data_IF_494065000599
#
_entry.id   IF_494065000599
#
_cell.length_a   1.000
_cell.length_b   1.000
_cell.length_c   1.000
_cell.angle_alpha   90.00
_cell.angle_beta   90.00
_cell.angle_gamma   90.00
#
_symmetry.space_group_name_H-M   'P 1'
#
loop_
_entity.id
_entity.type
_entity.pdbx_description
1 polymer ?
#
# COMPACT_ATOMS: atom_id res chain seq x y z
N UNK A 1 41.08 25.52 9.05
CA UNK A 1 41.04 24.23 8.46
C UNK A 1 39.86 23.69 7.69
N UNK A 2 39.52 23.95 6.24
CA UNK A 2 38.68 24.11 5.37
C UNK A 2 38.47 22.69 5.15
N UNK A 3 37.18 21.98 5.43
CA UNK A 3 36.77 20.65 5.00
C UNK A 3 36.08 20.50 3.87
N UNK A 4 37.34 20.59 2.52
CA UNK A 4 37.14 20.11 1.20
C UNK A 4 36.17 18.79 1.28
N UNK A 5 35.09 18.34 1.66
CA UNK A 5 34.55 17.24 1.45
C UNK A 5 34.02 16.99 -0.19
N UNK A 6 34.64 16.00 -0.78
CA UNK A 6 33.54 15.53 -1.88
C UNK A 6 32.16 14.87 -2.00
N UNK A 7 31.16 15.48 -3.17
CA UNK A 7 29.79 15.03 -3.13
C UNK A 7 29.96 13.29 -2.39
N UNK A 8 31.02 12.65 -3.14
CA UNK A 8 30.97 11.01 -2.73
C UNK A 8 31.01 10.72 -1.06
N UNK A 9 32.00 11.34 -1.05
CA UNK A 9 32.31 11.55 0.57
C UNK A 9 31.04 11.70 1.88
N UNK A 10 30.67 13.12 1.14
CA UNK A 10 29.25 13.26 1.75
C UNK A 10 27.98 12.02 1.70
N UNK A 11 27.69 11.83 0.38
CA UNK A 11 26.47 10.58 0.07
C UNK A 11 27.21 9.20 1.33
N UNK A 12 28.53 9.24 0.82
CA UNK A 12 29.02 8.03 1.57
C UNK A 12 28.53 8.35 3.40
N UNK A 13 28.84 9.50 4.16
CA UNK A 13 29.07 9.56 5.36
C UNK A 13 27.19 9.32 5.87
N UNK A 14 26.53 10.20 4.42
CA UNK A 14 25.35 10.65 4.90
C UNK A 14 24.43 9.18 4.96
N UNK A 15 24.77 8.07 3.76
CA UNK A 15 24.44 6.86 3.47
C UNK A 15 24.61 5.72 5.13
N UNK A 16 25.76 6.49 5.55
CA UNK A 16 26.15 5.43 6.94
C UNK A 16 24.78 5.45 8.15
N UNK A 17 24.96 7.23 8.27
CA UNK A 17 24.59 7.30 9.43
C UNK A 17 22.84 7.30 8.90
N UNK A 18 22.62 7.36 8.04
CA UNK A 18 21.20 6.83 7.46
C UNK A 18 20.59 5.50 7.71
N UNK A 19 21.74 4.57 7.76
CA UNK A 19 21.26 3.62 7.88
C UNK A 19 20.87 3.03 9.72
N UNK A 20 21.64 4.04 10.53
CA UNK A 20 20.91 4.03 12.01
C UNK A 20 19.92 4.40 12.22
N UNK A 21 19.53 5.71 11.14
CA UNK A 21 18.16 6.02 11.25
C UNK A 21 17.08 5.29 10.40
N UNK A 22 17.42 4.11 10.20
CA UNK A 22 16.69 2.93 9.37
C UNK A 22 16.30 2.02 10.63
N UNK A 23 17.21 1.68 11.65
CA UNK A 23 17.37 0.80 12.69
C UNK A 23 15.71 0.74 13.47
N UNK A 24 14.73 -0.16 13.11
CA UNK A 24 13.44 -0.66 13.82
C UNK A 24 13.24 -0.26 15.14
N UNK A 25 14.68 -0.22 15.73
CA UNK A 25 14.78 -0.81 17.45
C UNK A 25 15.00 1.08 17.86
N UNK A 26 14.85 1.88 16.76
CA UNK A 26 14.76 3.24 17.54
C UNK A 26 13.92 4.48 16.62
N UNK A 27 12.62 3.97 15.77
CA UNK A 27 11.69 4.46 15.42
C UNK A 27 10.40 3.74 16.40
N UNK A 28 9.41 4.49 16.77
CA UNK A 28 8.53 4.26 17.36
C UNK A 28 7.37 3.19 16.37
N UNK A 29 6.51 2.32 16.47
CA UNK A 29 5.60 1.66 15.64
C UNK A 29 5.09 2.23 14.87
N UNK A 30 4.39 3.41 15.34
CA UNK A 30 3.54 4.74 14.31
C UNK A 30 4.17 5.41 13.31
N UNK A 31 5.58 5.01 12.65
CA UNK A 31 6.38 5.51 11.85
C UNK A 31 6.33 4.90 10.96
N UNK A 32 6.45 5.57 9.80
CA UNK A 32 6.86 4.89 8.33
C UNK A 32 8.08 3.79 8.22
N UNK A 33 8.27 2.66 8.63
CA UNK A 33 9.65 1.65 8.06
C UNK A 33 10.21 1.34 6.44
N UNK A 34 11.21 2.18 6.52
CA UNK A 34 11.64 1.55 5.18
C UNK A 34 12.40 0.80 5.03
N UNK A 35 12.46 -0.12 4.02
CA UNK A 35 12.65 -1.63 3.98
C UNK A 35 14.23 -1.29 2.83
N UNK A 36 15.17 -1.72 2.81
CA UNK A 36 15.84 -1.81 1.48
C UNK A 36 16.54 -2.97 1.27
N UNK A 37 16.14 -3.61 -0.17
CA UNK A 37 16.49 -4.97 -0.46
C UNK A 37 18.30 -5.27 0.01
N UNK A 38 18.36 -5.94 0.68
CA UNK A 38 20.34 -7.28 0.86
C UNK A 38 21.04 -6.80 -0.27
N UNK A 39 22.15 -5.99 -0.71
CA UNK A 39 22.58 -6.10 -1.60
C UNK A 39 23.19 -7.18 -1.77
N UNK A 40 23.52 -8.38 -1.30
CA UNK A 40 23.97 -9.84 -1.35
C UNK A 40 23.17 -10.36 -1.67
N UNK A 41 22.19 -10.29 -1.58
CA UNK A 41 20.51 -10.89 -2.38
C UNK A 41 20.25 -10.59 -3.71
N UNK A 42 21.47 -9.71 -4.13
CA UNK A 42 20.66 -9.55 -5.73
C UNK A 42 19.92 -10.16 -7.52
N UNK A 43 20.13 -11.62 -6.83
CA UNK A 43 20.05 -12.43 -8.00
C UNK A 43 19.00 -13.45 -7.84
N UNK A 44 18.28 -13.41 -6.49
CA UNK A 44 17.38 -14.80 -6.86
C UNK A 44 16.00 -14.07 -8.16
N UNK A 45 16.14 -14.64 -9.21
CA UNK A 45 15.13 -14.72 -10.21
C UNK A 45 13.76 -15.20 -9.95
N UNK A 46 12.75 -14.33 -9.96
CA UNK A 46 11.37 -14.51 -9.82
C UNK A 46 10.77 -12.96 -9.29
N UNK A 47 9.44 -13.33 -9.56
CA UNK A 47 8.35 -12.38 -9.39
C UNK A 47 8.60 -12.13 -8.15
N UNK A 48 8.00 -10.45 -7.40
CA UNK A 48 8.06 -10.06 -5.97
C UNK A 48 6.60 -10.26 -5.36
N UNK A 49 6.30 -10.63 -4.43
CA UNK A 49 4.88 -11.47 -3.58
C UNK A 49 5.02 -9.57 -2.89
N UNK A 50 4.14 -8.85 -3.29
CA UNK A 50 3.91 -7.92 -1.83
C UNK A 50 2.55 -8.03 -1.24
N UNK A 51 2.72 -8.38 -0.07
CA UNK A 51 1.50 -8.75 0.50
C UNK A 51 1.56 -7.53 1.77
N UNK A 52 -0.11 -7.04 1.57
CA UNK A 52 -0.11 -5.59 2.26
C UNK A 52 -1.44 -6.16 3.10
N UNK A 53 -1.10 -6.47 4.71
CA UNK A 53 -2.02 -6.26 5.90
C UNK A 53 -2.11 -5.31 6.61
N UNK A 54 -3.58 -4.98 6.41
CA UNK A 54 -4.10 -3.40 7.09
C UNK A 54 -4.85 -4.08 8.11
N UNK A 55 -4.62 -4.38 9.18
CA UNK A 55 -5.08 -4.84 10.16
C UNK A 55 -6.23 -3.59 10.44
N UNK A 56 -7.47 -3.87 10.88
CA UNK A 56 -8.59 -3.06 11.98
C UNK A 56 -8.78 -1.88 11.00
N UNK A 57 -8.17 -1.54 10.19
CA UNK A 57 -8.33 -0.15 9.24
C UNK A 57 -9.11 -0.40 7.59
N UNK A 58 -8.99 -1.38 7.33
CA UNK A 58 -9.77 -1.96 6.11
C UNK A 58 -11.03 -2.42 6.23
N UNK A 59 -11.97 -1.70 5.34
CA UNK A 59 -13.34 -2.30 5.41
C UNK A 59 -13.18 -3.05 3.79
N UNK A 60 -13.51 -4.54 4.46
CA UNK A 60 -13.40 -5.24 3.37
C UNK A 60 -14.43 -5.45 2.16
N UNK A 61 -15.74 -4.84 2.61
CA UNK A 61 -16.96 -5.06 2.27
C UNK A 61 -17.26 -3.27 0.96
N UNK A 62 -15.67 -2.44 1.35
CA UNK A 62 -15.97 -1.67 0.83
C UNK A 62 -15.21 -1.80 -0.48
N UNK A 63 -13.80 -2.35 -0.03
CA UNK A 63 -12.71 -2.61 -1.06
C UNK A 63 -12.82 -3.62 -2.31
N UNK A 64 -13.61 -5.12 -2.03
CA UNK A 64 -14.48 -6.05 -2.92
C UNK A 64 -15.44 -5.94 -2.64
N UNK A 65 -16.41 -5.09 -3.38
CA UNK A 65 -18.23 -4.79 -3.24
C UNK A 65 -18.67 -5.85 -3.91
N UNK A 66 -19.65 -6.84 -2.96
CA UNK A 66 -20.69 -7.86 -3.63
C UNK A 66 -21.99 -7.40 -4.23
N UNK A 67 -21.65 -6.53 -5.22
CA UNK A 67 -22.90 -5.82 -5.57
C UNK A 67 -23.98 -6.20 -6.11
N UNK A 68 -23.71 -7.64 -6.37
CA UNK A 68 -24.79 -8.97 -6.81
C UNK A 68 -25.72 -9.08 -5.98
N UNK A 69 -25.20 -9.03 -4.49
CA UNK A 69 -26.25 -9.10 -3.52
C UNK A 69 -27.20 -8.60 -3.33
N UNK A 70 -27.34 -7.36 -4.21
CA UNK A 70 -28.52 -6.35 -3.98
C UNK A 70 -28.84 -6.14 -3.10
N UNK A 71 -30.03 -6.59 -2.62
CA UNK A 71 -31.03 -5.36 -1.38
C UNK A 71 -30.12 -5.92 -0.05
N UNK A 72 -29.27 -6.78 0.05
CA UNK A 72 -28.78 -7.16 1.34
C UNK A 72 -27.34 -6.79 1.45
N UNK A 73 -26.67 -6.13 0.12
CA UNK A 73 -25.65 -5.34 0.56
C UNK A 73 -26.11 -4.18 0.31
N UNK A 74 -27.16 -3.26 0.05
CA UNK A 74 -27.67 -1.93 -0.14
C UNK A 74 -28.23 -1.64 1.23
N UNK A 75 -28.44 -2.56 1.71
CA UNK A 75 -30.01 -2.36 2.55
C UNK A 75 -29.43 -1.95 3.90
N UNK A 76 -28.01 -3.39 4.25
CA UNK A 76 -27.58 -3.34 5.11
C UNK A 76 -26.37 -2.35 5.29
N UNK A 77 -26.06 -1.41 4.06
CA UNK A 77 -24.78 -0.76 4.43
C UNK A 77 -25.98 1.09 3.70
N UNK A 78 -26.91 1.60 3.97
CA UNK A 78 -27.58 2.88 3.42
C UNK A 78 -26.63 4.17 3.49
N UNK A 79 -25.37 4.05 4.28
CA UNK A 79 -24.81 5.39 3.80
C UNK A 79 -23.11 5.07 3.41
N UNK A 80 -22.71 3.83 3.34
CA UNK A 80 -21.60 3.30 2.63
C UNK A 80 -21.32 2.62 1.40
N UNK A 81 -22.32 1.63 1.22
CA UNK A 81 -22.72 1.13 0.24
C UNK A 81 -22.20 1.52 -1.30
N UNK A 82 -21.46 1.12 -2.04
CA UNK A 82 -20.50 1.19 -3.29
C UNK A 82 -21.99 1.13 -4.42
N UNK A 83 -21.84 2.27 -5.08
CA UNK A 83 -22.88 1.24 -6.48
C UNK A 83 -22.65 0.88 -7.52
N UNK A 84 -23.24 -0.44 -8.10
CA UNK A 84 -22.78 -1.32 -8.98
C UNK A 84 -22.22 -0.82 -10.06
N UNK A 85 -21.80 -1.69 -10.71
CA UNK A 85 -20.92 -1.22 -11.78
C UNK A 85 -21.83 -0.91 -13.09
N UNK A 86 -21.14 0.21 -13.88
CA UNK A 86 -22.14 1.07 -14.67
C UNK A 86 -23.35 2.25 -14.19
N UNK A 87 -22.91 1.84 -12.85
CA UNK A 87 -24.43 3.44 -12.16
C UNK A 87 -23.94 4.50 -12.30
N UNK A 88 -22.69 4.98 -12.56
CA UNK A 88 -21.74 5.91 -12.55
C UNK A 88 -20.61 6.64 -12.33
N UNK A 89 -20.09 7.45 -12.23
CA UNK A 89 -18.23 7.84 -12.29
C UNK A 89 -18.01 6.97 -10.68
N UNK A 90 -18.74 7.30 -10.11
CA UNK A 90 -17.96 6.46 -8.56
C UNK A 90 -18.49 5.31 -8.32
N UNK A 91 -19.12 4.10 -9.37
CA UNK A 91 -19.19 3.15 -9.09
C UNK A 91 -18.20 2.23 -9.35
N UNK A 92 -18.22 0.69 -8.44
CA UNK A 92 -17.41 -0.15 -8.59
C UNK A 92 -17.18 -0.61 -9.85
N UNK A 93 -15.74 -0.56 -10.04
CA UNK A 93 -15.34 -1.80 -11.09
C UNK A 93 -15.47 -2.99 -10.81
N UNK A 94 -16.00 -3.63 -12.02
CA UNK A 94 -16.83 -4.94 -12.21
C UNK A 94 -15.02 -5.73 -12.24
N UNK A 95 -15.34 -6.79 -11.48
CA UNK A 95 -14.13 -8.17 -11.58
C UNK A 95 -14.64 -9.17 -12.29
N UNK A 96 -15.68 -9.56 -12.35
CA UNK A 96 -16.46 -11.04 -12.82
C UNK A 96 -17.70 -11.11 -12.59
N UNK A 97 -18.60 -9.88 -12.21
CA UNK A 97 -20.32 -10.14 -12.91
C UNK A 97 -20.81 -10.25 -11.38
N UNK A 98 -20.03 -10.72 -10.43
CA UNK A 98 -20.55 -10.60 -8.73
C UNK A 98 -19.40 -9.63 -7.99
N UNK A 99 -18.50 -9.58 -8.02
CA UNK A 99 -17.70 -8.50 -7.06
C UNK A 99 -17.37 -7.65 -8.20
N UNK A 100 -17.17 -6.58 -7.27
CA UNK A 100 -16.34 -5.08 -8.09
C UNK A 100 -15.50 -4.73 -6.93
N UNK A 101 -14.24 -3.79 -7.88
CA UNK A 101 -13.84 -3.22 -6.87
C UNK A 101 -13.54 -2.03 -6.33
N UNK A 102 -13.47 -1.01 -5.37
CA UNK A 102 -13.65 0.25 -5.05
C UNK A 102 -13.02 1.22 -6.16
N UNK A 103 -13.86 2.26 -6.96
CA UNK A 103 -13.34 2.89 -7.68
C UNK A 103 -11.63 3.57 -7.64
N UNK A 104 -11.52 3.72 -6.16
CA UNK A 104 -10.32 4.63 -5.66
C UNK A 104 -9.04 3.31 -5.82
N UNK A 105 -9.37 2.27 -6.18
CA UNK A 105 -8.88 1.49 -6.27
C UNK A 105 -8.42 0.90 -8.10
N UNK A 106 -8.82 1.59 -8.61
CA UNK A 106 -8.42 1.66 -10.33
C UNK A 106 -7.14 1.38 -10.48
N UNK A 107 -6.45 0.82 -11.74
CA UNK A 107 -5.06 1.16 -11.83
C UNK A 107 -4.82 1.99 -12.83
#
# INVERSE_FOLDING_TARGET
MSLKMNRREFLGVAGTLGVLGASSALFPRWMPRLAFRDQQQSGAPGDILINIFLRGGMDGLSAVVPYAEGGHYYDARPTQAIAAPGAGFNAAIDLDGQFGLHPALAP
#
